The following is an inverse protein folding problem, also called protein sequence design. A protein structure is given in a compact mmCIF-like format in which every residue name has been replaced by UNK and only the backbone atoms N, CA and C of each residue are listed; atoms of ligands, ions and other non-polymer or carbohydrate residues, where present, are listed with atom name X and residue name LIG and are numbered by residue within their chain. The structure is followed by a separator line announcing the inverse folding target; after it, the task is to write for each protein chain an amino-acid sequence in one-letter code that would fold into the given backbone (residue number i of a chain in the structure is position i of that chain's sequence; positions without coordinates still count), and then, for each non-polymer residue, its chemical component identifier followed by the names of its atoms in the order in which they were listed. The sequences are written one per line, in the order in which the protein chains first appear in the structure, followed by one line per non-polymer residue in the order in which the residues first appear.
data_IF_319873608271
#
_entry.id   IF_319873608271
#
_cell.length_a   1.000
_cell.length_b   1.000
_cell.length_c   1.000
_cell.angle_alpha   90.00
_cell.angle_beta   90.00
_cell.angle_gamma   90.00
#
_symmetry.space_group_name_H-M   'P 1'
#
loop_
_entity.id
_entity.type
_entity.pdbx_description
1 polymer ?
#
# COMPACT_ATOMS: atom_id res chain seq x y z
N UNK A 1 3.78 18.10 28.13
CA UNK A 1 2.76 17.75 28.76
C UNK A 1 1.19 17.97 27.44
N UNK A 2 1.47 16.62 26.99
CA UNK A 2 0.65 15.53 26.58
C UNK A 2 1.28 14.44 25.96
N UNK A 3 1.28 13.11 26.61
CA UNK A 3 2.13 11.97 25.84
C UNK A 3 0.48 11.47 25.44
N UNK A 4 0.59 11.41 24.13
CA UNK A 4 0.16 10.23 22.85
C UNK A 4 1.20 9.82 22.22
N UNK A 5 1.39 8.24 22.67
CA UNK A 5 1.92 7.92 21.69
C UNK A 5 2.53 7.78 20.40
N UNK A 6 3.45 7.78 19.89
CA UNK A 6 3.63 8.08 18.13
C UNK A 6 2.84 7.26 17.54
N UNK A 7 2.19 7.11 17.04
CA UNK A 7 1.42 5.81 16.35
C UNK A 7 2.53 5.31 15.40
N UNK A 8 3.25 5.61 14.94
CA UNK A 8 4.20 5.35 14.10
C UNK A 8 5.28 4.60 14.32
N UNK A 9 5.13 4.39 15.58
CA UNK A 9 6.70 3.67 16.10
C UNK A 9 5.87 2.23 16.67
N UNK A 10 4.73 1.98 15.85
CA UNK A 10 3.73 0.65 15.99
C UNK A 10 4.34 -0.55 15.43
N UNK A 11 5.26 -0.05 14.28
CA UNK A 11 5.75 -1.17 13.80
C UNK A 11 7.21 -1.71 13.57
N UNK A 12 8.02 -1.94 14.30
CA UNK A 12 8.95 -2.56 14.58
C UNK A 12 8.91 -3.94 14.77
N UNK A 13 8.61 -4.86 13.55
CA UNK A 13 9.09 -5.92 13.81
C UNK A 13 10.28 -7.00 13.92
N UNK A 14 10.53 -6.50 15.56
CA UNK A 14 12.20 -7.28 16.27
C UNK A 14 11.50 -8.25 17.02
N UNK A 15 12.04 -9.50 16.23
CA UNK A 15 12.21 -10.86 17.07
C UNK A 15 11.10 -12.12 16.05
N UNK A 16 10.50 -12.64 16.96
CA UNK A 16 9.86 -13.82 16.68
C UNK A 16 8.88 -13.87 14.89
N UNK A 17 8.15 -12.75 15.17
CA UNK A 17 7.35 -11.92 14.39
C UNK A 17 7.87 -11.58 12.85
N UNK A 18 9.04 -11.52 13.02
CA UNK A 18 10.34 -10.85 11.76
C UNK A 18 10.78 -12.77 11.03
N UNK A 19 10.99 -13.65 12.23
CA UNK A 19 11.37 -15.24 11.53
C UNK A 19 10.17 -15.61 10.44
N UNK A 20 8.96 -15.25 11.47
CA UNK A 20 7.59 -15.87 10.76
C UNK A 20 7.48 -15.42 9.19
N UNK A 21 7.25 -14.08 9.31
CA UNK A 21 7.93 -12.98 8.11
C UNK A 21 8.60 -13.73 6.94
N UNK A 22 9.69 -14.18 7.14
CA UNK A 22 11.06 -14.61 6.52
C UNK A 22 10.25 -15.92 6.04
N UNK A 23 9.72 -16.83 6.51
CA UNK A 23 9.16 -18.01 6.41
C UNK A 23 8.15 -17.88 5.45
N UNK A 24 7.29 -17.15 5.68
CA UNK A 24 5.97 -17.06 4.85
C UNK A 24 6.39 -16.57 3.73
N UNK A 25 6.97 -15.32 3.70
CA UNK A 25 8.03 -15.15 2.45
C UNK A 25 8.50 -15.45 1.56
N UNK A 26 9.54 -16.46 2.10
CA UNK A 26 10.18 -17.70 1.28
C UNK A 26 9.18 -18.88 0.84
N UNK A 27 7.69 -18.79 1.52
CA UNK A 27 6.96 -19.78 0.83
C UNK A 27 6.27 -18.84 -0.39
N UNK A 28 5.81 -17.93 -0.19
CA UNK A 28 4.79 -17.02 -0.88
C UNK A 28 5.37 -16.68 -2.33
N UNK A 29 7.02 -16.85 -2.28
CA UNK A 29 7.93 -16.62 -3.46
C UNK A 29 8.31 -17.71 -4.13
N UNK A 30 8.05 -19.22 -3.46
CA UNK A 30 7.74 -20.30 -4.11
C UNK A 30 6.91 -20.62 -4.86
N UNK A 31 5.48 -20.19 -4.41
CA UNK A 31 3.88 -20.39 -4.54
C UNK A 31 3.28 -19.55 -5.55
N UNK A 32 3.66 -18.44 -5.55
CA UNK A 32 3.07 -17.18 -6.27
C UNK A 32 3.85 -16.49 -6.90
N UNK A 33 4.61 -16.99 -7.82
CA UNK A 33 6.23 -16.54 -8.52
C UNK A 33 5.86 -15.19 -9.14
N UNK A 34 4.61 -14.23 -9.39
CA UNK A 34 4.46 -12.98 -9.58
C UNK A 34 3.37 -12.01 -8.79
N UNK A 35 3.79 -11.25 -7.66
CA UNK A 35 2.85 -10.14 -7.22
C UNK A 35 3.42 -8.93 -8.24
N UNK A 36 1.99 -8.76 -8.36
CA UNK A 36 2.73 -7.11 -9.58
C UNK A 36 1.50 -5.94 -8.52
N UNK A 37 2.02 -5.09 -8.98
CA UNK A 37 1.19 -3.89 -8.37
C UNK A 37 1.39 -2.61 -9.08
N UNK A 38 0.39 -1.72 -8.95
CA UNK A 38 0.07 -0.41 -9.51
C UNK A 38 0.38 0.75 -8.30
N UNK A 39 0.58 1.80 -8.49
CA UNK A 39 0.49 3.13 -7.72
C UNK A 39 0.39 4.09 -8.60
N UNK A 40 -0.58 4.71 -7.98
CA UNK A 40 -1.04 6.00 -9.31
C UNK A 40 -0.70 7.09 -8.19
N UNK A 41 -0.16 8.20 -9.10
CA UNK A 41 0.41 9.95 -9.11
C UNK A 41 -0.44 10.75 -9.50
N UNK A 42 -1.71 11.45 -8.27
CA UNK A 42 -3.09 11.93 -9.02
C UNK A 42 -2.28 13.58 -8.52
N UNK A 43 -2.24 14.33 -9.29
CA UNK A 43 -1.79 15.42 -8.97
C UNK A 43 -2.86 16.65 -9.68
N UNK A 44 -3.14 17.50 -8.75
CA UNK A 44 -3.96 18.44 -8.78
C UNK A 44 -3.04 19.77 -9.46
N UNK A 45 -3.05 20.16 -10.36
CA UNK A 45 -2.30 21.32 -11.08
C UNK A 45 -2.91 22.90 -10.70
N UNK A 46 -4.31 23.07 -9.90
CA UNK A 46 -4.76 24.18 -9.85
C UNK A 46 -4.42 24.17 -8.30
N UNK A 47 -4.26 23.24 -7.52
CA UNK A 47 -3.61 23.48 -5.69
C UNK A 47 -2.49 22.95 -6.20
N UNK A 48 -1.76 22.69 -7.00
CA UNK A 48 -0.56 22.20 -6.90
C UNK A 48 -0.30 21.15 -5.66
N UNK A 49 -0.77 20.27 -5.66
CA UNK A 49 -1.28 19.04 -4.61
C UNK A 49 -1.34 17.90 -5.41
N UNK A 50 -0.69 16.88 -4.33
CA UNK A 50 -0.93 15.21 -4.54
C UNK A 50 -1.53 14.80 -4.07
N UNK A 51 -2.54 13.93 -4.17
CA UNK A 51 -3.90 12.83 -3.54
C UNK A 51 -3.02 11.22 -3.02
N UNK A 52 -3.12 11.96 -1.67
CA UNK A 52 -2.25 10.52 -0.78
C UNK A 52 -3.58 9.67 0.25
N UNK A 53 -3.48 8.96 0.54
CA UNK A 53 -4.31 8.42 1.43
C UNK A 53 -3.53 7.17 2.02
N UNK A 54 -4.47 7.74 3.39
CA UNK A 54 -3.73 7.16 4.84
C UNK A 54 -4.85 5.51 5.05
N UNK A 55 -3.99 4.98 5.09
CA UNK A 55 -4.66 3.60 5.71
C UNK A 55 -4.93 3.22 7.33
N UNK A 56 -5.26 2.58 7.69
CA UNK A 56 -5.60 2.36 9.42
C UNK A 56 -4.51 1.39 9.74
N UNK A 57 -3.48 0.76 8.32
CA UNK A 57 -2.76 -0.66 9.01
C UNK A 57 -1.74 -0.59 8.48
N UNK A 58 -1.42 0.87 8.25
CA UNK A 58 0.26 0.51 7.57
C UNK A 58 0.31 2.44 8.09
N UNK A 59 1.42 3.16 8.69
CA UNK A 59 1.62 4.20 9.34
C UNK A 59 2.04 4.97 8.19
N UNK A 60 1.91 6.41 7.69
CA UNK A 60 2.12 7.10 7.17
C UNK A 60 1.21 7.84 5.83
N UNK A 61 1.28 8.47 4.93
CA UNK A 61 0.95 8.79 3.65
C UNK A 61 1.18 8.08 2.46
N UNK A 62 0.56 7.36 1.39
CA UNK A 62 1.49 6.51 0.82
C UNK A 62 -0.05 6.74 -0.59
N UNK A 63 0.69 6.54 -1.87
CA UNK A 63 0.08 7.14 -3.23
C UNK A 63 -0.94 5.48 -3.07
N UNK A 64 -1.86 5.72 -3.89
CA UNK A 64 -3.44 5.25 -4.10
C UNK A 64 -2.94 3.74 -5.04
N UNK A 65 -3.31 3.24 -4.70
CA UNK A 65 -3.32 1.73 -5.83
C UNK A 65 -3.19 0.14 -5.20
N UNK A 66 -2.71 -1.03 -5.79
CA UNK A 66 -3.26 -2.28 -5.36
C UNK A 66 -2.14 -3.35 -6.14
N UNK A 67 -3.02 -4.25 -6.06
CA UNK A 67 -2.43 -5.71 -6.98
C UNK A 67 -3.56 -5.67 -7.76
N UNK A 68 -2.76 -6.63 -9.39
CA UNK A 68 -2.72 -6.48 -10.42
C UNK A 68 -3.37 -7.62 -10.36
N UNK A 69 -4.82 -8.03 -10.68
CA UNK A 69 -5.23 -9.16 -10.94
C UNK A 69 -5.34 -9.84 -12.07
N UNK A 70 -5.34 -11.45 -12.36
CA UNK A 70 -4.90 -12.19 -12.59
C UNK A 70 -5.40 -12.11 -14.65
N UNK A 71 -5.04 -11.35 -14.96
CA UNK A 71 -5.92 -10.89 -17.11
C UNK A 71 -6.28 -9.42 -17.17
N UNK A 72 -5.45 -9.37 -15.69
CA UNK A 72 -6.03 -7.47 -15.41
C UNK A 72 -4.64 -6.64 -16.30
N UNK A 73 -4.97 -5.24 -17.08
CA UNK A 73 -3.83 -4.73 -17.33
C UNK A 73 -3.41 -3.86 -16.37
N UNK A 74 -2.34 -3.27 -16.24
CA UNK A 74 -1.82 -2.14 -15.26
C UNK A 74 -2.70 -1.19 -15.16
N UNK A 75 -2.89 -0.77 -16.42
CA UNK A 75 -3.69 0.21 -16.07
C UNK A 75 -5.68 0.00 -15.51
N UNK A 76 -5.95 -1.24 -15.80
CA UNK A 76 -7.33 -1.38 -15.50
C UNK A 76 -7.34 -1.27 -14.17
N UNK A 77 -6.40 -2.06 -13.63
CA UNK A 77 -5.75 -2.35 -11.69
C UNK A 77 -5.56 -0.91 -11.33
N UNK A 78 -4.92 0.13 -12.13
CA UNK A 78 -5.18 1.52 -11.82
C UNK A 78 -5.91 2.33 -11.70
N UNK A 79 -6.76 2.10 -13.10
CA UNK A 79 -8.42 2.66 -12.48
C UNK A 79 -8.96 2.54 -11.83
N UNK A 80 -9.05 1.08 -11.53
CA UNK A 80 -10.30 0.31 -10.77
C UNK A 80 -9.72 0.83 -9.29
N UNK A 81 -8.62 0.93 -8.57
CA UNK A 81 -7.91 1.13 -7.51
C UNK A 81 -8.48 2.71 -7.18
N UNK A 82 -8.06 3.40 -7.82
CA UNK A 82 -8.14 5.04 -7.86
C UNK A 82 -9.56 5.28 -7.38
N UNK A 83 -10.93 4.40 -8.37
CA UNK A 83 -11.80 4.07 -7.95
C UNK A 83 -12.42 3.94 -6.45
N UNK A 84 -11.70 3.03 -6.14
CA UNK A 84 -12.47 2.41 -5.29
C UNK A 84 -11.42 2.97 -3.90
N UNK A 85 -10.51 3.21 -3.69
CA UNK A 85 -9.69 4.01 -2.29
C UNK A 85 -9.76 5.89 -2.75
N UNK A 86 -10.03 6.39 -4.37
CA UNK A 86 -10.03 7.62 -3.75
C UNK A 86 -11.50 8.07 -4.30
N UNK A 87 -12.04 7.43 -4.93
CA UNK A 87 -13.25 7.69 -5.68
C UNK A 87 -13.24 8.99 -6.66
N UNK A 88 -12.32 8.57 -7.42
CA UNK A 88 -11.27 9.49 -9.07
C UNK A 88 -11.87 8.58 -10.01
N UNK A 89 -12.08 8.51 -10.67
CA UNK A 89 -12.34 8.22 -12.01
C UNK A 89 -11.76 9.03 -13.23
#
# INVERSE_FOLDING_TARGET
MTGAGDPERTFRQTGWAGLRARLFHFYFLLRRPMTLGVRGLVYDRASNAVFLIRHTYVPGWQLPGGGVEVGETLFDALARELAEEGNIA
#
